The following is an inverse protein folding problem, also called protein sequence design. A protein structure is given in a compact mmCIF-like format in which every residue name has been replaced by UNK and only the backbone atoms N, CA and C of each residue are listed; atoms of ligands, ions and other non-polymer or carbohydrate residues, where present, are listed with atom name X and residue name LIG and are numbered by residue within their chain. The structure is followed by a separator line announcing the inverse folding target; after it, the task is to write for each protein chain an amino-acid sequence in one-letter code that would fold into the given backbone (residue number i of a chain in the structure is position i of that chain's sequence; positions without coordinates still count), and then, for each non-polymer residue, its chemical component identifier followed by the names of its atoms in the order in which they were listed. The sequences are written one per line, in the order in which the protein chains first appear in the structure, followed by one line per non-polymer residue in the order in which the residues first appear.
data_IF_682488230919
#
_entry.id   IF_682488230919
#
_cell.length_a   1.000
_cell.length_b   1.000
_cell.length_c   1.000
_cell.angle_alpha   90.00
_cell.angle_beta   90.00
_cell.angle_gamma   90.00
#
_symmetry.space_group_name_H-M   'P 1'
#
loop_
_entity.id
_entity.type
_entity.pdbx_description
1 polymer ?
#
# COMPACT_ATOMS: atom_id res chain seq x y z
N UNK A 1 -5.91 -3.00 7.55
CA UNK A 1 -5.13 -3.99 7.34
C UNK A 1 -4.93 -4.96 7.94
N UNK A 2 -4.95 -6.36 7.60
CA UNK A 2 -4.69 -7.29 8.25
C UNK A 2 -4.35 -8.14 7.26
N UNK A 3 -3.03 -8.90 7.76
CA UNK A 3 -2.21 -9.92 7.25
C UNK A 3 -3.20 -11.44 7.29
N UNK A 4 -3.40 -11.94 6.35
CA UNK A 4 -4.46 -13.54 6.23
C UNK A 4 -3.92 -14.37 5.79
N UNK A 5 -3.12 -15.74 6.48
CA UNK A 5 -2.28 -16.81 6.42
C UNK A 5 -3.63 -18.08 6.19
N UNK A 6 -3.10 -18.08 4.71
CA UNK A 6 -4.15 -19.68 5.02
C UNK A 6 -3.34 -20.63 4.07
N UNK A 7 -3.60 -21.74 3.99
CA UNK A 7 -3.23 -23.05 3.46
C UNK A 7 -3.36 -23.07 2.32
N UNK A 8 -2.82 -24.06 0.93
CA UNK A 8 -3.50 -24.14 0.10
C UNK A 8 -4.15 -24.62 -0.63
N UNK A 9 -4.91 -25.51 0.51
CA UNK A 9 -6.45 -26.81 0.91
C UNK A 9 -7.56 -25.26 1.07
N UNK A 10 -7.03 -24.79 2.30
CA UNK A 10 -8.18 -23.50 2.42
C UNK A 10 -8.23 -22.62 1.36
N UNK A 11 -7.53 -21.88 0.53
CA UNK A 11 -7.67 -21.21 -0.70
C UNK A 11 -8.66 -22.20 -1.33
N UNK A 12 -8.07 -22.79 -1.84
CA UNK A 12 -9.15 -23.97 -2.78
C UNK A 12 -11.09 -24.25 -2.39
N UNK A 13 -10.88 -24.48 -1.02
CA UNK A 13 -12.15 -24.46 -0.29
C UNK A 13 -12.91 -22.92 -0.23
N UNK A 14 -12.17 -22.18 0.15
CA UNK A 14 -12.62 -20.68 0.19
C UNK A 14 -12.41 -19.61 -0.87
N UNK A 15 -11.88 -20.08 -1.93
CA UNK A 15 -11.64 -19.29 -2.72
C UNK A 15 -12.21 -17.42 -3.06
N UNK A 16 -13.54 -17.69 -3.03
CA UNK A 16 -14.60 -16.79 -3.51
C UNK A 16 -14.35 -15.33 -1.81
N UNK A 17 -14.60 -16.06 -1.30
CA UNK A 17 -13.97 -15.07 0.17
C UNK A 17 -12.76 -14.33 0.67
N UNK A 18 -11.82 -15.38 -0.09
CA UNK A 18 -10.39 -15.08 -0.08
C UNK A 18 -10.53 -13.61 -1.38
N UNK A 19 -10.91 -13.36 -2.25
CA UNK A 19 -10.98 -12.41 -3.27
C UNK A 19 -11.56 -11.40 -2.78
N UNK A 20 -12.45 -11.29 -2.31
CA UNK A 20 -13.30 -10.44 -1.30
C UNK A 20 -12.58 -9.71 -0.51
N UNK A 21 -11.44 -10.79 0.43
CA UNK A 21 -10.52 -9.65 1.35
C UNK A 21 -9.55 -8.83 1.05
N UNK A 22 -8.94 -9.87 -0.59
CA UNK A 22 -8.12 -9.44 -1.33
C UNK A 22 -8.54 -7.84 -1.76
N UNK A 23 -10.20 -7.95 -1.97
CA UNK A 23 -10.90 -6.50 -2.91
C UNK A 23 -10.88 -5.74 -1.65
N UNK A 24 -10.83 -5.97 -1.02
CA UNK A 24 -11.34 -5.03 0.56
C UNK A 24 -9.41 -4.36 1.14
N UNK A 25 -8.55 -4.80 0.26
CA UNK A 25 -7.66 -4.15 0.58
C UNK A 25 -6.53 -4.97 1.97
N UNK A 26 -7.17 -6.53 2.13
CA UNK A 26 -6.33 -7.05 2.95
C UNK A 26 -4.77 -7.70 2.47
N UNK A 27 -4.31 -8.20 3.08
CA UNK A 27 -3.46 -8.73 2.53
C UNK A 27 -3.72 -10.29 2.84
N UNK A 28 -3.41 -11.41 1.71
CA UNK A 28 -4.10 -12.91 1.82
C UNK A 28 -2.83 -13.74 1.06
N UNK A 29 -2.01 -14.34 2.00
CA UNK A 29 -0.77 -15.33 1.37
C UNK A 29 -0.71 -16.31 2.20
N UNK A 30 -1.12 -17.47 0.94
CA UNK A 30 -1.21 -18.47 0.55
C UNK A 30 0.32 -19.96 0.70
N UNK A 31 0.52 -20.45 2.14
CA UNK A 31 0.96 -20.88 2.09
C UNK A 31 1.21 -22.76 1.88
N UNK A 32 2.32 -22.91 0.94
CA UNK A 32 2.24 -24.19 -0.31
C UNK A 32 3.60 -25.21 0.58
N UNK A 33 2.68 -26.51 1.27
CA UNK A 33 3.78 -27.80 2.43
C UNK A 33 4.74 -27.73 0.97
N UNK A 34 6.07 -28.02 1.33
CA UNK A 34 6.86 -28.05 0.44
C UNK A 34 7.42 -27.23 -0.60
N UNK A 35 6.86 -25.69 -0.96
CA UNK A 35 6.88 -24.80 -2.14
C UNK A 35 7.08 -23.24 -1.12
N UNK A 36 7.50 -22.66 -1.80
CA UNK A 36 7.05 -20.89 -1.34
C UNK A 36 6.02 -20.77 -1.62
N UNK A 37 5.82 -19.90 -0.82
CA UNK A 37 4.40 -18.84 0.11
C UNK A 37 4.02 -18.19 -1.22
N UNK A 38 2.56 -17.64 -1.86
CA UNK A 38 2.34 -16.77 -2.73
C UNK A 38 1.47 -15.78 -1.83
N UNK A 39 1.81 -14.78 -2.73
CA UNK A 39 0.58 -13.40 -2.06
C UNK A 39 -1.19 -13.86 -3.47
N UNK A 40 -1.61 -13.23 -2.37
CA UNK A 40 -3.15 -12.93 -3.21
C UNK A 40 -3.43 -11.77 -3.61
N UNK A 41 -2.90 -11.02 -4.74
CA UNK A 41 -2.97 -9.14 -5.22
C UNK A 41 -3.74 -9.05 -6.17
N UNK A 42 -5.17 -8.84 -6.28
CA UNK A 42 -5.94 -8.01 -6.90
C UNK A 42 -5.13 -7.10 -8.32
N UNK A 43 -5.03 -7.26 -9.20
CA UNK A 43 -4.55 -6.70 -10.49
C UNK A 43 -5.92 -5.98 -11.21
N UNK A 44 -5.55 -4.65 -11.23
CA UNK A 44 -6.63 -3.83 -11.38
C UNK A 44 -6.33 -3.44 -13.10
N UNK A 45 -7.30 -3.36 -13.81
CA UNK A 45 -6.91 -3.25 -15.51
C UNK A 45 -6.28 -1.34 -15.59
N UNK A 46 -7.09 -0.75 -14.10
CA UNK A 46 -6.54 0.90 -14.55
C UNK A 46 -5.48 1.10 -13.23
N UNK A 47 -3.76 0.18 -14.02
CA UNK A 47 -3.10 0.95 -13.15
C UNK A 47 -2.81 2.49 -12.95
N UNK A 48 -3.49 2.57 -11.31
CA UNK A 48 -2.82 3.74 -10.87
C UNK A 48 -3.64 5.00 -11.74
N UNK A 49 -4.69 5.05 -11.56
CA UNK A 49 -5.44 6.27 -12.36
C UNK A 49 -5.06 7.44 -11.25
N UNK A 50 -4.38 8.33 -11.20
CA UNK A 50 -4.60 9.48 -10.31
C UNK A 50 -5.73 9.87 -10.53
N UNK A 51 -6.19 10.18 -9.73
CA UNK A 51 -7.86 10.95 -9.38
C UNK A 51 -7.17 12.38 -9.83
N UNK A 52 -8.00 13.64 -10.33
CA UNK A 52 -7.81 14.56 -10.49
C UNK A 52 -7.51 15.15 -9.13
N UNK A 53 -7.97 15.06 -8.01
CA UNK A 53 -7.88 15.68 -6.81
C UNK A 53 -6.20 15.44 -6.63
N UNK A 54 -6.06 13.71 -6.70
CA UNK A 54 -4.53 13.65 -6.54
C UNK A 54 -3.17 14.47 -7.30
N UNK A 55 -3.73 14.23 -8.29
CA UNK A 55 -3.10 15.53 -9.67
C UNK A 55 -2.87 16.70 -9.12
N UNK A 56 -3.76 17.37 -8.63
CA UNK A 56 -3.83 18.60 -8.06
C UNK A 56 -2.67 18.33 -6.76
N UNK A 57 -2.98 17.84 -5.72
CA UNK A 57 -2.08 18.04 -4.96
C UNK A 57 -0.49 17.69 -4.95
N UNK A 58 -0.27 16.71 -6.13
CA UNK A 58 0.91 16.81 -6.56
C UNK A 58 1.72 18.08 -7.46
N UNK A 59 0.63 18.61 -7.97
CA UNK A 59 1.11 19.84 -8.77
C UNK A 59 1.24 21.17 -7.35
N UNK A 60 0.43 20.87 -6.35
CA UNK A 60 0.51 22.15 -5.35
C UNK A 60 1.82 21.27 -4.94
N UNK A 61 2.35 20.50 -4.60
CA UNK A 61 3.35 20.05 -4.29
C UNK A 61 5.06 20.26 -4.78
N UNK A 62 4.95 19.97 -5.86
CA UNK A 62 6.01 20.67 -7.07
C UNK A 62 6.09 22.05 -7.14
N UNK A 63 5.09 22.58 -6.72
CA UNK A 63 5.00 24.55 -6.60
C UNK A 63 5.39 24.88 -5.53
N UNK A 64 5.22 24.07 -4.42
CA UNK A 64 5.39 24.58 -2.83
C UNK A 64 7.11 24.37 -2.95
N UNK A 65 7.87 23.19 -3.43
CA UNK A 65 9.29 22.80 -3.69
C UNK A 65 9.83 23.65 -4.80
N UNK A 66 9.31 23.99 -5.48
CA UNK A 66 10.14 25.21 -6.30
C UNK A 66 10.25 26.82 -5.68
N UNK A 67 9.14 26.55 -4.79
CA UNK A 67 9.39 28.09 -3.79
C UNK A 67 9.79 28.38 -2.79
N UNK A 68 10.51 27.26 -2.66
CA UNK A 68 11.19 26.75 -1.04
C UNK A 68 10.19 26.57 0.53
N UNK A 69 8.82 26.30 -0.26
CA UNK A 69 7.73 26.37 1.26
C UNK A 69 7.90 24.68 1.29
N UNK A 70 9.00 24.24 1.95
CA UNK A 70 9.32 22.59 2.33
C UNK A 70 9.87 22.92 3.22
N UNK A 71 9.76 22.18 4.53
CA UNK A 71 10.71 21.40 5.56
C UNK A 71 11.60 20.54 4.80
N UNK A 72 13.03 21.16 5.23
CA UNK A 72 14.23 19.63 4.84
C UNK A 72 14.35 19.48 6.03
N UNK A 73 14.62 17.91 5.94
CA UNK A 73 15.26 17.41 6.99
C UNK A 73 16.46 16.17 6.29
N UNK A 74 17.75 16.86 6.90
CA UNK A 74 18.55 16.44 6.14
C UNK A 74 19.22 14.87 6.99
N UNK A 75 19.16 14.79 8.43
CA UNK A 75 18.97 13.73 9.47
C UNK A 75 18.03 12.75 9.86
N UNK A 76 18.50 11.62 10.54
CA UNK A 76 16.93 10.70 11.54
C UNK A 76 16.63 11.85 12.60
N UNK A 77 17.48 12.52 13.26
CA UNK A 77 17.37 13.30 14.58
C UNK A 77 16.17 14.19 14.13
N UNK A 78 16.53 15.23 13.07
CA UNK A 78 15.70 16.04 12.54
C UNK A 78 14.28 15.77 11.72
N UNK A 79 14.61 14.72 11.27
CA UNK A 79 13.12 14.18 10.82
C UNK A 79 12.06 14.20 12.15
N UNK A 80 12.59 13.46 13.13
CA UNK A 80 11.91 12.55 14.38
C UNK A 80 11.77 13.83 15.29
N UNK A 81 12.44 15.23 15.36
CA UNK A 81 12.13 16.49 15.87
C UNK A 81 10.97 17.20 15.34
N UNK A 82 10.64 17.60 14.03
CA UNK A 82 9.74 17.65 13.09
C UNK A 82 8.62 17.29 12.96
N UNK A 83 8.27 15.46 13.25
CA UNK A 83 7.21 14.74 13.42
C UNK A 83 6.52 15.02 14.36
N UNK A 84 7.72 15.09 15.04
CA UNK A 84 6.96 14.94 17.16
C UNK A 84 6.77 16.33 17.11
N UNK A 85 6.44 17.40 16.50
CA UNK A 85 6.29 18.99 16.35
C UNK A 85 4.70 19.08 15.75
N UNK A 86 4.62 17.87 14.96
CA UNK A 86 3.09 18.45 14.29
C UNK A 86 2.10 17.72 15.44
#
# INVERSE_FOLDING_TARGET
MAVIQITSREFREKQASMFALADNGDQVVIRRKGKVSYMLTPVYEEDFVLSTKLEERLEEGRRQYREGNVTTCTTKEELNKFLEAL
#
